data_IF_691487202482
#
_entry.id   IF_691487202482
#
_cell.length_a   1.000
_cell.length_b   1.000
_cell.length_c   1.000
_cell.angle_alpha   90.00
_cell.angle_beta   90.00
_cell.angle_gamma   90.00
#
_symmetry.space_group_name_H-M   'P 1'
#
loop_
_entity.id
_entity.type
_entity.pdbx_description
1 polymer ?
#
# COMPACT_ATOMS: atom_id res chain seq x y z
N UNK A 1 16.41 -28.90 34.75
CA UNK A 1 17.21 -27.60 34.44
C UNK A 1 16.83 -27.56 33.03
N UNK A 2 15.04 -26.81 33.21
CA UNK A 2 14.59 -26.64 32.05
C UNK A 2 14.99 -25.15 31.51
N UNK A 3 15.35 -25.54 29.73
CA UNK A 3 15.43 -23.95 29.04
C UNK A 3 14.37 -23.87 28.33
N UNK A 4 13.71 -22.93 29.05
CA UNK A 4 12.46 -22.47 28.33
C UNK A 4 12.88 -21.19 27.64
N UNK A 5 13.05 -21.67 26.33
CA UNK A 5 13.17 -21.28 25.19
C UNK A 5 11.78 -19.83 25.10
N UNK A 6 11.95 -18.54 25.12
CA UNK A 6 11.10 -17.58 25.18
C UNK A 6 10.81 -17.38 23.78
N UNK A 7 10.10 -18.15 23.06
CA UNK A 7 9.95 -17.59 21.30
C UNK A 7 9.25 -15.91 21.83
N UNK A 8 10.39 -14.87 21.40
CA UNK A 8 10.08 -13.65 21.51
C UNK A 8 9.07 -13.56 20.42
N UNK A 9 7.68 -13.15 20.68
CA UNK A 9 7.04 -12.71 19.76
C UNK A 9 6.95 -12.06 18.80
N UNK A 10 7.28 -12.39 17.39
CA UNK A 10 6.65 -11.28 16.52
C UNK A 10 5.45 -10.57 16.69
N UNK A 11 5.45 -9.13 17.31
CA UNK A 11 4.29 -8.46 17.12
C UNK A 11 3.58 -8.18 16.31
N UNK A 12 3.39 -8.75 14.65
CA UNK A 12 2.79 -8.61 13.67
C UNK A 12 1.64 -8.03 13.40
N UNK A 13 1.13 -6.98 12.94
CA UNK A 13 -0.24 -6.29 13.09
C UNK A 13 -0.54 -6.18 11.47
N UNK A 14 -1.83 -6.37 11.63
CA UNK A 14 -2.78 -6.63 10.61
C UNK A 14 -3.62 -5.55 10.39
N UNK A 15 -4.57 -5.07 9.28
CA UNK A 15 -5.85 -4.10 9.17
C UNK A 15 -6.02 -4.10 7.88
N UNK A 16 -7.15 -3.87 7.64
CA UNK A 16 -8.06 -4.47 6.23
C UNK A 16 -8.74 -2.40 6.29
N UNK A 17 -8.95 -2.31 4.66
CA UNK A 17 -9.86 -1.24 4.30
C UNK A 17 -10.64 -1.93 3.04
N UNK A 18 -12.00 -1.71 3.00
CA UNK A 18 -12.73 -1.60 1.57
C UNK A 18 -13.40 -0.35 1.43
N UNK A 19 -13.55 -0.44 0.08
CA UNK A 19 -14.28 0.57 -0.97
C UNK A 19 -15.08 0.15 -2.02
N UNK A 20 -16.26 0.49 -2.55
CA UNK A 20 -16.73 0.21 -3.54
C UNK A 20 -16.69 1.57 -4.37
N UNK A 21 -16.74 1.46 -5.43
CA UNK A 21 -16.62 2.16 -6.47
C UNK A 21 -17.49 2.05 -7.97
N UNK A 22 -17.93 3.12 -8.42
CA UNK A 22 -19.00 3.28 -9.21
C UNK A 22 -18.26 2.93 -10.47
N UNK A 23 -17.17 2.37 -11.03
CA UNK A 23 -16.38 1.90 -12.07
C UNK A 23 -16.13 0.44 -12.61
N UNK A 24 -15.88 -0.01 -13.38
CA UNK A 24 -15.38 -1.44 -13.64
C UNK A 24 -13.97 -1.72 -12.91
N UNK A 25 -14.38 -3.18 -12.41
CA UNK A 25 -12.45 -3.55 -11.88
C UNK A 25 -11.34 -3.04 -12.93
N UNK A 26 -11.42 -3.62 -14.60
CA UNK A 26 -10.89 -3.14 -14.91
C UNK A 26 -9.84 -1.66 -15.00
N UNK A 27 -10.86 -0.89 -14.82
CA UNK A 27 -10.79 0.76 -14.70
C UNK A 27 -9.80 1.16 -13.66
N UNK A 28 -10.34 0.24 -12.46
CA UNK A 28 -9.72 1.18 -11.23
C UNK A 28 -8.47 0.17 -11.25
N UNK A 29 -7.68 -1.14 -11.62
CA UNK A 29 -6.91 -1.54 -12.22
C UNK A 29 -5.84 -0.92 -12.40
N UNK A 30 -5.87 0.02 -13.65
CA UNK A 30 -5.47 0.68 -14.99
C UNK A 30 -5.03 1.96 -14.17
N UNK A 31 -5.84 2.14 -13.14
CA UNK A 31 -5.65 3.78 -12.27
C UNK A 31 -4.27 2.95 -11.34
N UNK A 32 -4.90 2.40 -10.20
CA UNK A 32 -4.35 1.97 -9.15
C UNK A 32 -2.74 1.34 -9.08
N UNK A 33 -2.79 1.08 -10.23
CA UNK A 33 -1.43 0.13 -10.31
C UNK A 33 -0.50 1.09 -11.30
N UNK A 34 -1.04 1.88 -11.45
CA UNK A 34 0.47 2.79 -12.08
C UNK A 34 0.93 3.94 -11.14
N UNK A 35 2.20 4.59 -11.42
CA UNK A 35 2.69 5.70 -10.60
C UNK A 35 2.16 6.64 -10.16
N UNK A 36 1.15 7.12 -11.32
CA UNK A 36 0.71 8.46 -11.61
C UNK A 36 -0.72 8.30 -10.31
N UNK A 37 -1.46 6.85 -10.43
CA UNK A 37 -2.34 6.86 -9.64
C UNK A 37 -2.45 6.35 -7.75
N UNK A 38 -1.52 5.54 -7.99
CA UNK A 38 -0.38 5.69 -6.52
C UNK A 38 -0.60 6.85 -6.16
N UNK A 39 0.30 7.83 -6.49
CA UNK A 39 0.56 9.21 -6.10
C UNK A 39 -0.47 10.03 -5.97
N UNK A 40 -1.37 10.11 -7.01
CA UNK A 40 -3.38 10.39 -6.86
C UNK A 40 -3.76 10.02 -5.20
N UNK A 41 -3.80 8.91 -4.80
CA UNK A 41 -4.27 8.30 -3.87
C UNK A 41 -3.35 8.54 -2.94
N UNK A 42 -2.14 9.20 -2.78
CA UNK A 42 -1.35 9.37 -1.31
C UNK A 42 -1.43 11.08 -1.06
N UNK A 43 -1.66 11.82 -2.28
CA UNK A 43 -2.00 13.36 -1.92
C UNK A 43 -2.83 13.73 -1.21
N UNK A 44 -2.74 14.99 -0.38
CA UNK A 44 -1.31 15.64 -0.30
C UNK A 44 -0.55 15.43 1.12
N UNK A 45 -1.31 14.13 1.47
CA UNK A 45 0.03 13.80 2.59
C UNK A 45 1.50 13.48 2.52
N UNK A 46 1.45 12.36 1.55
CA UNK A 46 2.74 12.10 0.51
C UNK A 46 2.79 11.86 -0.78
N UNK A 47 4.09 11.81 -0.89
CA UNK A 47 4.11 11.50 -2.30
C UNK A 47 5.78 10.48 -2.74
N UNK A 48 5.53 9.10 -3.54
CA UNK A 48 6.34 8.40 -3.62
C UNK A 48 7.05 8.74 -4.56
N UNK A 49 8.12 8.71 -4.81
CA UNK A 49 9.14 8.75 -5.85
C UNK A 49 9.48 7.47 -6.32
N UNK A 50 9.41 7.55 -7.87
CA UNK A 50 9.45 6.56 -8.89
C UNK A 50 11.35 6.13 -9.23
N UNK A 51 11.35 5.06 -8.56
CA UNK A 51 12.39 4.35 -9.05
C UNK A 51 12.52 4.35 -10.83
N UNK A 52 13.64 4.64 -11.01
CA UNK A 52 14.24 4.66 -12.44
C UNK A 52 13.53 3.34 -13.33
N UNK A 53 13.81 2.43 -12.84
CA UNK A 53 13.16 1.02 -13.54
C UNK A 53 11.72 1.22 -13.42
N UNK A 54 10.91 1.26 -12.73
CA UNK A 54 9.74 1.20 -12.35
C UNK A 54 8.92 2.53 -13.42
N UNK A 55 9.60 3.46 -14.26
CA UNK A 55 8.91 4.34 -14.97
C UNK A 55 8.30 4.26 -16.29
N UNK A 56 6.90 4.57 -16.02
CA UNK A 56 6.25 4.65 -17.46
C UNK A 56 5.87 2.67 -17.25
N UNK A 57 5.32 2.13 -16.41
CA UNK A 57 5.32 0.83 -16.03
C UNK A 57 4.28 0.60 -15.32
N UNK A 58 3.25 -0.30 -15.36
CA UNK A 58 2.33 -0.45 -14.12
C UNK A 58 3.01 -1.77 -13.73
N UNK A 59 2.35 -2.30 -12.58
CA UNK A 59 2.76 -3.06 -11.83
C UNK A 59 2.56 -4.33 -12.30
N UNK A 60 1.99 -4.94 -13.29
CA UNK A 60 1.57 -5.57 -14.03
C UNK A 60 2.53 -6.56 -15.26
N UNK A 61 2.96 -5.10 -15.18
CA UNK A 61 4.37 -5.11 -16.21
C UNK A 61 5.79 -5.40 -15.47
N UNK A 62 5.86 -5.75 -13.91
CA UNK A 62 6.83 -5.57 -13.11
C UNK A 62 7.49 -7.03 -12.58
N UNK A 63 8.78 -7.36 -12.77
CA UNK A 63 8.87 -8.68 -12.54
C UNK A 63 8.83 -9.19 -10.87
N UNK A 64 8.20 -10.37 -10.37
CA UNK A 64 7.72 -10.46 -9.31
C UNK A 64 8.99 -11.45 -8.35
N UNK A 65 9.09 -11.21 -7.21
CA UNK A 65 10.27 -12.12 -6.70
C UNK A 65 11.73 -11.35 -6.67
N UNK A 66 11.85 -10.27 -6.94
CA UNK A 66 12.98 -9.80 -7.44
C UNK A 66 12.59 -7.58 -6.58
N UNK A 67 13.89 -7.53 -6.12
CA UNK A 67 14.06 -6.11 -5.33
C UNK A 67 13.87 -5.26 -6.90
N UNK A 68 13.29 -4.30 -6.82
CA UNK A 68 12.78 -3.43 -7.94
C UNK A 68 13.07 -2.05 -7.31
N UNK A 69 13.59 -1.11 -6.80
CA UNK A 69 14.43 -0.42 -6.66
C UNK A 69 13.63 0.51 -4.74
N UNK A 70 14.29 1.73 -4.71
CA UNK A 70 13.89 2.61 -3.30
C UNK A 70 13.30 3.06 -4.08
N UNK A 71 12.19 3.40 -3.14
CA UNK A 71 11.10 4.58 -3.40
C UNK A 71 11.24 5.81 -1.92
N UNK A 72 11.13 7.27 -1.95
CA UNK A 72 11.27 7.67 -1.01
C UNK A 72 9.53 8.01 -0.80
N UNK A 73 9.17 8.43 0.41
CA UNK A 73 7.84 8.70 0.75
C UNK A 73 8.50 10.12 1.17
N UNK A 74 7.47 11.11 0.58
CA UNK A 74 7.66 12.43 0.85
C UNK A 74 6.66 12.86 1.62
N UNK A 75 6.92 13.73 2.43
CA UNK A 75 5.45 14.45 3.38
C UNK A 75 5.49 15.69 2.37
N UNK A 76 3.79 15.91 3.04
CA UNK A 76 3.79 17.31 1.57
C UNK A 76 4.39 17.32 0.41
N UNK A 77 5.09 16.44 -0.26
CA UNK A 77 6.00 16.32 -1.69
C UNK A 77 7.25 16.42 -1.58
N UNK A 78 7.54 16.95 -0.49
CA UNK A 78 9.24 17.55 -0.47
C UNK A 78 10.03 17.57 0.52
N UNK A 79 9.34 16.59 2.03
CA UNK A 79 10.36 16.55 3.48
C UNK A 79 10.39 14.86 2.99
N UNK A 80 11.46 14.36 3.02
CA UNK A 80 11.52 12.68 3.37
C UNK A 80 11.32 12.21 4.57
N UNK A 81 10.28 11.37 4.61
CA UNK A 81 10.11 10.48 5.78
C UNK A 81 10.41 9.43 6.23
N UNK A 82 9.99 8.44 4.92
CA UNK A 82 10.12 7.17 4.95
C UNK A 82 10.72 6.91 3.87
N UNK A 83 11.10 5.37 3.52
CA UNK A 83 11.21 4.91 2.06
C UNK A 83 10.88 3.44 1.98
N UNK A 84 10.67 3.22 1.27
CA UNK A 84 10.20 1.68 0.72
C UNK A 84 10.98 0.96 -0.60
N UNK A 85 11.80 -0.52 0.29
CA UNK A 85 12.45 -1.02 -1.11
C UNK A 85 11.43 -2.08 -0.94
N UNK A 86 11.27 -1.94 -2.68
CA UNK A 86 9.94 -2.11 -3.32
C UNK A 86 10.25 -3.77 -3.96
N UNK A 87 9.57 -4.80 -3.23
CA UNK A 87 9.58 -5.91 -3.63
C UNK A 87 7.71 -6.50 -4.23
N UNK A 88 8.01 -6.66 -5.45
CA UNK A 88 6.45 -7.16 -5.73
C UNK A 88 6.72 -9.28 -5.44
N UNK A 89 6.00 -9.15 -4.56
CA UNK A 89 6.08 -10.75 -4.55
C UNK A 89 4.78 -11.61 -5.73
N UNK A 90 3.95 -11.32 -5.84
CA UNK A 90 2.96 -11.80 -6.97
C UNK A 90 2.02 -10.55 -7.35
N UNK A 91 1.71 -11.09 -9.12
CA UNK A 91 0.73 -10.36 -8.91
C UNK A 91 -0.07 -11.24 -10.17
N UNK A 92 -1.51 -11.47 -9.05
CA UNK A 92 -2.59 -12.58 -9.80
C UNK A 92 -3.10 -12.13 -10.33
N UNK A 93 -4.30 -13.37 -11.40
CA UNK A 93 -5.28 -13.17 -11.92
C UNK A 93 -6.48 -12.37 -11.31
N UNK A 94 -7.26 -12.18 -11.84
CA UNK A 94 -8.30 -11.18 -11.52
C UNK A 94 -8.09 -9.89 -10.24
N UNK A 95 -7.07 -8.84 -11.42
CA UNK A 95 -6.60 -7.57 -10.59
C UNK A 95 -6.13 -7.34 -9.24
N UNK A 96 -5.19 -8.31 -8.76
CA UNK A 96 -4.76 -8.76 -7.39
C UNK A 96 -3.15 -8.66 -7.15
N UNK A 97 -2.19 -7.41 -6.49
CA UNK A 97 -1.37 -7.50 -6.28
C UNK A 97 -0.90 -7.84 -4.93
N UNK A 98 0.28 -8.28 -4.65
CA UNK A 98 1.03 -8.65 -3.20
C UNK A 98 2.34 -8.14 -3.26
N UNK A 99 2.30 -7.05 -2.62
CA UNK A 99 3.89 -6.35 -2.40
C UNK A 99 4.10 -6.95 -1.04
N UNK A 100 5.65 -7.05 -0.87
CA UNK A 100 6.54 -7.79 0.18
C UNK A 100 7.92 -7.56 0.48
N UNK A 101 7.84 -6.01 1.32
CA UNK A 101 8.55 -4.90 1.03
C UNK A 101 9.63 -4.84 2.39
N UNK A 102 10.23 -3.85 2.69
CA UNK A 102 11.18 -3.18 3.83
C UNK A 102 11.16 -1.96 3.81
N UNK A 103 10.91 -1.04 5.04
CA UNK A 103 10.80 0.54 5.41
C UNK A 103 11.94 0.44 6.44
N UNK A 104 12.21 1.75 6.78
CA UNK A 104 12.91 2.35 7.66
C UNK A 104 11.90 2.29 9.43
N UNK A 105 10.81 2.29 9.22
CA UNK A 105 10.46 2.11 10.59
C UNK A 105 9.84 0.74 10.86
N UNK A 106 10.17 0.22 9.55
CA UNK A 106 9.15 -1.12 8.95
C UNK A 106 9.85 -2.30 8.80
N UNK A 107 10.05 -3.53 9.72
CA UNK A 107 11.17 -4.88 9.48
C UNK A 107 9.91 -5.45 7.91
N UNK A 108 9.22 -5.92 8.04
CA UNK A 108 8.34 -6.46 7.49
C UNK A 108 7.00 -5.42 7.13
N UNK A 109 7.20 -5.44 5.86
CA UNK A 109 5.56 -4.97 5.00
C UNK A 109 5.27 -5.76 3.99
N UNK A 110 3.60 -6.09 4.31
CA UNK A 110 3.00 -6.95 3.47
C UNK A 110 1.88 -5.99 3.04
N UNK A 111 1.24 -5.67 1.73
CA UNK A 111 0.17 -4.87 1.32
C UNK A 111 -0.70 -6.08 0.12
N UNK A 112 -1.53 -6.24 -0.24
CA UNK A 112 -1.84 -6.88 -0.85
C UNK A 112 -3.42 -6.41 -1.07
N UNK A 113 -3.59 -5.84 -2.36
CA UNK A 113 -4.76 -5.25 -2.98
C UNK A 113 -5.13 -6.28 -3.92
N UNK A 114 -6.80 -6.16 -3.92
CA UNK A 114 -7.66 -6.58 -4.82
C UNK A 114 -8.80 -6.19 -5.15
N UNK A 115 -8.99 -6.16 -6.49
CA UNK A 115 -9.94 -5.16 -7.27
C UNK A 115 -11.17 -6.09 -7.97
N UNK A 116 -12.45 -6.25 -7.72
CA UNK A 116 -12.97 -6.94 -8.23
C UNK A 116 -14.36 -6.07 -8.48
N UNK A 117 -15.12 -7.02 -10.01
CA UNK A 117 -16.80 -6.15 -10.48
C UNK A 117 -17.49 -6.85 -9.31
N UNK A 118 -18.79 -5.62 -8.86
CA UNK A 118 -19.24 -6.48 -8.12
C UNK A 118 -20.80 -5.93 -8.73
N UNK A 119 -21.04 -5.54 -9.53
CA UNK A 119 -22.17 -5.87 -11.20
C UNK A 119 -22.22 -4.34 -11.33
N UNK A 120 -22.48 -3.34 -10.61
CA UNK A 120 -22.76 -2.06 -11.23
C UNK A 120 -21.62 -1.19 -10.94
N UNK A 121 -20.17 -2.21 -10.77
CA UNK A 121 -19.27 -1.12 -10.29
C UNK A 121 -18.23 -2.31 -9.74
N UNK A 122 -17.69 -1.96 -8.87
CA UNK A 122 -16.14 -2.03 -8.13
C UNK A 122 -15.75 -2.31 -7.05
N UNK A 123 -15.31 -3.62 -6.37
CA UNK A 123 -14.68 -3.50 -4.94
C UNK A 123 -13.53 -3.22 -4.49
N UNK A 124 -12.62 -2.65 -4.25
CA UNK A 124 -11.46 -2.65 -3.96
C UNK A 124 -11.11 -3.02 -2.33
N UNK A 125 -9.89 -4.04 -1.92
CA UNK A 125 -10.32 -4.58 -0.68
C UNK A 125 -8.32 -4.42 -0.53
N UNK A 126 -8.03 -3.59 0.15
CA UNK A 126 -6.49 -3.38 0.83
C UNK A 126 -6.56 -4.23 1.98
N UNK A 127 -5.60 -5.59 2.08
CA UNK A 127 -5.05 -6.08 3.64
C UNK A 127 -3.32 -5.66 3.43
N UNK A 128 -3.28 -5.20 4.77
CA UNK A 128 -1.98 -5.16 5.36
C UNK A 128 -1.61 -5.23 6.47
N UNK A 129 -0.15 -5.91 6.18
CA UNK A 129 -0.14 -7.06 7.94
C UNK A 129 1.61 -6.23 7.79
N UNK A 130 2.13 -5.78 9.11
CA UNK A 130 3.82 -5.39 9.13
C UNK A 130 4.07 -6.18 10.53
N UNK A 131 5.39 -5.69 10.77
CA UNK A 131 5.83 -5.94 12.12
C UNK A 131 7.08 -4.17 12.27
N UNK A 132 6.75 -4.05 12.67
CA UNK A 132 7.80 -2.36 13.57
C UNK A 132 9.29 -2.74 13.99
N UNK A 133 9.97 -1.97 13.53
CA UNK A 133 11.39 -2.17 13.92
C UNK A 133 11.52 -1.71 15.34
N UNK A 134 12.60 -2.65 16.39
CA UNK A 134 12.64 -2.92 17.67
C UNK A 134 13.00 -1.40 18.38
N UNK A 135 13.99 -0.60 17.72
CA UNK A 135 14.18 0.94 17.78
C UNK A 135 12.77 1.82 18.11
N UNK A 136 12.02 1.86 17.56
CA UNK A 136 10.64 2.60 17.79
C UNK A 136 9.83 1.96 18.72
N UNK A 137 9.94 0.28 19.01
CA UNK A 137 9.24 -0.64 20.12
C UNK A 137 9.53 0.29 21.47
N UNK A 138 10.29 0.65 21.68
CA UNK A 138 11.35 1.29 22.82
C UNK A 138 10.34 3.01 23.53
N UNK A 139 9.60 3.46 22.27
CA UNK A 139 9.08 4.68 22.41
C UNK A 139 7.70 4.28 23.27
N UNK A 140 6.91 4.63 23.99
CA UNK A 140 5.90 4.25 24.74
C UNK A 140 4.53 5.28 23.75
N UNK A 141 3.67 4.22 23.19
CA UNK A 141 2.70 4.66 22.72
C UNK A 141 3.17 4.93 20.89
N UNK A 142 4.28 4.79 20.52
CA UNK A 142 4.85 4.61 19.42
C UNK A 142 4.00 3.56 18.17
N UNK A 143 4.22 1.95 19.11
CA UNK A 143 3.31 1.23 18.06
C UNK A 143 1.41 1.92 17.83
N UNK A 144 1.23 2.51 18.28
CA UNK A 144 -0.38 2.75 18.19
C UNK A 144 -0.56 3.95 17.25
N UNK A 145 0.76 4.84 17.54
CA UNK A 145 0.76 6.61 16.61
C UNK A 145 0.79 5.87 15.05
N UNK A 146 1.93 4.89 15.13
CA UNK A 146 1.98 4.01 13.74
C UNK A 146 1.10 3.32 13.27
N UNK A 147 0.53 2.51 14.17
CA UNK A 147 -1.18 1.85 13.67
C UNK A 147 -1.90 3.06 13.11
N UNK A 148 -2.00 4.26 13.99
CA UNK A 148 -3.16 5.33 14.06
C UNK A 148 -3.05 5.64 12.14
N UNK A 149 -1.20 6.30 12.00
CA UNK A 149 -1.06 6.77 10.73
C UNK A 149 -1.50 5.90 9.88
N UNK A 150 -0.91 4.85 9.88
CA UNK A 150 -1.10 3.47 8.17
C UNK A 150 -2.62 3.51 8.41
N UNK A 151 -3.32 3.23 9.22
CA UNK A 151 -5.21 3.47 9.02
C UNK A 151 -5.43 5.09 8.77
N UNK A 152 -4.71 5.72 9.39
CA UNK A 152 -5.08 7.05 8.84
C UNK A 152 -4.96 7.32 6.83
N UNK A 153 -3.99 6.70 6.55
CA UNK A 153 -3.23 6.74 5.48
C UNK A 153 -4.06 5.68 4.10
N UNK A 154 -4.12 5.11 4.54
CA UNK A 154 -5.41 3.95 3.80
C UNK A 154 -6.75 4.22 3.81
N UNK A 155 -7.48 5.21 4.62
CA UNK A 155 -9.08 5.53 4.50
C UNK A 155 -8.68 7.06 3.82
N UNK A 156 -7.59 7.66 3.94
CA UNK A 156 -7.64 8.36 3.33
C UNK A 156 -7.08 8.13 1.53
N UNK A 157 -6.42 7.03 1.23
CA UNK A 157 -6.23 6.23 -0.32
C UNK A 157 -7.84 6.17 -0.87
N UNK A 158 -8.34 5.23 -0.18
CA UNK A 158 -9.86 4.85 -0.71
C UNK A 158 -10.57 6.11 -0.81
N UNK A 159 -10.51 7.23 0.03
CA UNK A 159 -11.87 8.21 -0.25
C UNK A 159 -10.82 8.95 -0.88
N UNK A 160 -9.73 9.41 -1.59
CA UNK A 160 -9.34 9.67 -3.06
C UNK A 160 -9.79 8.65 -4.48
N UNK A 161 -9.34 7.56 -3.94
CA UNK A 161 -9.96 6.62 -4.76
C UNK A 161 -11.44 6.55 -5.28
N UNK A 162 -12.06 6.80 -4.11
CA UNK A 162 -13.78 6.87 -4.22
C UNK A 162 -14.28 8.09 -4.85
N UNK A 163 -13.42 9.30 -4.58
CA UNK A 163 -13.69 10.66 -5.50
C UNK A 163 -13.23 10.51 -7.16
N UNK A 164 -11.83 10.04 -7.25
CA UNK A 164 -11.64 9.67 -8.76
C UNK A 164 -12.85 8.69 -9.55
N UNK A 165 -13.18 7.93 -8.87
CA UNK A 165 -14.09 6.84 -9.44
C UNK A 165 -15.17 7.49 -9.95
N UNK A 166 -16.24 8.59 -8.74
CA UNK A 166 -16.86 9.23 -9.20
C UNK A 166 -17.05 10.30 -10.39
N UNK A 167 -15.76 11.15 -10.20
CA UNK A 167 -15.62 11.75 -11.48
C UNK A 167 -15.22 11.20 -12.93
N UNK A 168 -14.83 9.90 -12.98
CA UNK A 168 -14.81 8.78 -14.05
C UNK A 168 -16.12 8.91 -14.69
N UNK A 169 -17.09 8.13 -13.62
CA UNK A 169 -18.07 8.14 -14.08
C UNK A 169 -19.31 9.19 -14.89
N UNK A 170 -18.78 10.30 -14.30
CA UNK A 170 -19.55 11.40 -14.49
C UNK A 170 -18.85 11.95 -16.60
N UNK A 171 -17.64 11.74 -16.37
CA UNK A 171 -17.16 11.72 -17.74
C UNK A 171 -17.70 10.42 -18.64
N UNK A 172 -18.08 9.89 -18.22
CA UNK A 172 -18.16 8.31 -19.32
C UNK A 172 -19.84 8.48 -19.96
N UNK A 173 -20.37 9.42 -19.06
CA UNK A 173 -22.31 9.33 -18.85
C UNK A 173 -22.36 11.09 -20.00
#
# INVERSE_FOLDING_TARGET
>A
MLYLRGTEGSMKSTFEQKSTLPVSAAEVWRHVTTPEGINDELFPWLRMTIPARLRGKAIDQLPCGQYLGRSWFLALGVLPVDFDDITLAEVGPEYRFKEASSMLGIRTWVHERTVRDIGEGSEVHDRLSFELRRPGLWIPGWRHAMIGILKFLFRHRHTRLIRWAADRKKLNN
#
